data_IF_868025564373
#
_entry.id   IF_868025564373
#
_cell.length_a   1.000
_cell.length_b   1.000
_cell.length_c   1.000
_cell.angle_alpha   90.00
_cell.angle_beta   90.00
_cell.angle_gamma   90.00
#
_symmetry.space_group_name_H-M   'P 1'
#
loop_
_entity.id
_entity.type
_entity.pdbx_description
1 polymer ?
#
# COMPACT_ATOMS: atom_id res chain seq x y z
N UNK A 1 -39.16 -8.19 -7.70
CA UNK A 1 -38.35 -8.94 -6.29
C UNK A 1 -38.62 -9.90 -6.57
N UNK A 2 -37.06 -10.90 -6.57
CA UNK A 2 -37.09 -11.86 -5.80
C UNK A 2 -36.33 -12.16 -4.60
N UNK A 3 -36.97 -12.09 -3.19
CA UNK A 3 -35.66 -12.30 -2.00
C UNK A 3 -35.45 -13.59 -2.29
N UNK A 4 -33.93 -13.38 -3.01
CA UNK A 4 -32.73 -14.79 -2.97
C UNK A 4 -32.49 -14.61 -1.68
N UNK A 5 -33.22 -15.50 -0.76
CA UNK A 5 -32.64 -15.60 0.70
C UNK A 5 -32.03 -17.69 0.61
N UNK A 6 -31.06 -17.48 -0.20
CA UNK A 6 -30.55 -18.60 -0.17
C UNK A 6 -28.91 -18.47 0.85
N UNK A 7 -28.65 -19.26 1.42
CA UNK A 7 -27.50 -18.87 2.10
C UNK A 7 -25.96 -19.77 0.81
N UNK A 8 -25.85 -18.75 0.23
CA UNK A 8 -24.08 -18.51 -0.77
C UNK A 8 -23.78 -18.78 0.15
N UNK A 9 -23.28 -20.30 -0.54
CA UNK A 9 -21.29 -20.66 -0.09
C UNK A 9 -20.32 -19.54 -0.58
N UNK A 10 -19.41 -20.00 -0.72
CA UNK A 10 -18.16 -19.48 -1.17
C UNK A 10 -17.79 -19.79 -1.98
N UNK A 11 -18.39 -21.04 -2.20
CA UNK A 11 -18.29 -22.27 -3.47
C UNK A 11 -19.09 -22.07 -4.76
N UNK A 12 -20.41 -21.22 -4.06
CA UNK A 12 -21.75 -20.65 -5.17
C UNK A 12 -20.73 -19.99 -5.90
N UNK A 13 -21.53 -19.99 -7.63
CA UNK A 13 -21.42 -19.01 -8.90
C UNK A 13 -22.26 -18.12 -8.39
N UNK A 14 -22.59 -16.61 -8.19
CA UNK A 14 -23.41 -16.05 -8.14
C UNK A 14 -23.70 -15.68 -9.82
N UNK A 15 -25.11 -16.14 -9.74
CA UNK A 15 -26.08 -16.18 -10.84
C UNK A 15 -25.92 -14.62 -11.84
N UNK A 16 -25.27 -14.29 -13.01
CA UNK A 16 -25.02 -12.95 -13.77
C UNK A 16 -24.24 -12.18 -13.06
N UNK A 17 -23.04 -12.93 -12.51
CA UNK A 17 -22.19 -11.74 -11.77
C UNK A 17 -20.87 -11.28 -13.24
N UNK A 18 -20.73 -10.07 -13.20
CA UNK A 18 -20.21 -9.82 -14.24
C UNK A 18 -18.56 -9.94 -13.89
N UNK A 19 -18.66 -10.01 -12.59
CA UNK A 19 -17.12 -10.36 -11.91
C UNK A 19 -17.36 -11.13 -10.57
N UNK A 20 -16.36 -11.92 -10.77
CA UNK A 20 -16.48 -13.22 -9.06
C UNK A 20 -14.59 -13.47 -9.34
N UNK A 21 -14.08 -13.07 -8.20
CA UNK A 21 -13.15 -13.53 -6.99
C UNK A 21 -12.96 -14.42 -6.41
N UNK A 22 -12.19 -15.45 -5.90
CA UNK A 22 -12.20 -16.63 -5.01
C UNK A 22 -10.88 -16.73 -4.21
N UNK A 23 -10.60 -16.58 -2.66
CA UNK A 23 -9.67 -17.02 -2.47
C UNK A 23 -10.14 -17.81 -1.37
N UNK A 24 -8.96 -18.88 -0.70
CA UNK A 24 -9.16 -19.50 0.51
C UNK A 24 -8.81 -18.82 1.93
N UNK A 25 -8.33 -17.71 1.78
CA UNK A 25 -7.60 -16.85 2.97
C UNK A 25 -8.22 -15.26 2.84
N UNK A 26 -9.06 -14.96 3.66
CA UNK A 26 -9.22 -13.68 3.93
C UNK A 26 -8.25 -13.36 4.46
N UNK A 27 -7.62 -13.77 5.88
CA UNK A 27 -6.32 -13.38 6.45
C UNK A 27 -5.23 -13.02 5.92
N UNK A 28 -5.18 -13.43 4.80
CA UNK A 28 -4.04 -12.67 3.85
C UNK A 28 -4.50 -11.48 3.32
N UNK A 29 -5.36 -11.36 2.42
CA UNK A 29 -5.96 -9.48 2.16
C UNK A 29 -6.27 -9.09 3.03
N UNK A 30 -6.69 -9.01 3.91
CA UNK A 30 -7.08 -8.03 5.44
C UNK A 30 -5.69 -7.87 5.69
N UNK A 31 -4.79 -9.01 5.99
CA UNK A 31 -2.84 -8.33 6.35
C UNK A 31 -2.61 -7.51 5.27
N UNK A 32 -2.59 -7.68 4.01
CA UNK A 32 -1.81 -6.94 2.75
C UNK A 32 -2.45 -5.16 3.27
N UNK A 33 -4.10 -5.55 2.77
CA UNK A 33 -4.95 -4.10 2.57
C UNK A 33 -4.75 -3.60 4.18
N UNK A 34 -4.59 -3.83 5.14
CA UNK A 34 -3.92 -3.62 6.68
C UNK A 34 -2.76 -2.14 6.39
N UNK A 35 -1.93 -2.37 5.52
CA UNK A 35 -0.58 -1.67 4.94
C UNK A 35 -0.85 -0.83 4.36
N UNK A 36 -2.09 -0.52 3.78
CA UNK A 36 -2.63 0.59 3.43
C UNK A 36 -3.01 1.37 3.87
N UNK A 37 -3.86 1.11 5.15
CA UNK A 37 -4.32 1.98 6.34
C UNK A 37 -3.52 3.40 6.42
N UNK A 38 -4.35 4.63 5.96
CA UNK A 38 -3.75 5.89 5.78
C UNK A 38 -4.65 6.65 7.19
N UNK A 39 -4.12 7.27 8.39
CA UNK A 39 -4.31 8.10 9.43
C UNK A 39 -3.42 9.13 10.05
N UNK A 40 -4.34 10.40 8.54
CA UNK A 40 -3.00 11.78 9.36
C UNK A 40 -3.47 11.95 11.09
N UNK A 41 -1.93 12.62 11.23
CA UNK A 41 -1.57 12.72 12.66
C UNK A 41 -3.10 13.90 13.31
N UNK A 42 -4.29 14.53 12.48
CA UNK A 42 -5.35 15.25 12.98
C UNK A 42 -6.74 14.55 13.62
N UNK A 43 -6.83 12.99 13.06
CA UNK A 43 -8.01 12.29 12.97
C UNK A 43 -7.83 11.71 14.43
N UNK A 44 -8.95 13.02 14.96
CA UNK A 44 -9.38 12.04 16.27
C UNK A 44 -10.59 11.50 16.32
N UNK A 45 -10.82 10.90 14.72
CA UNK A 45 -11.87 9.93 15.23
C UNK A 45 -11.86 8.92 14.08
N UNK A 46 -11.46 7.80 14.11
CA UNK A 46 -11.75 6.51 13.34
C UNK A 46 -12.47 6.87 12.05
N UNK A 47 -11.99 7.88 11.18
CA UNK A 47 -12.28 8.53 10.21
C UNK A 47 -12.30 7.43 8.61
N UNK A 48 -13.44 7.37 8.24
CA UNK A 48 -13.82 6.31 7.46
C UNK A 48 -12.28 6.71 6.57
N UNK A 49 -11.57 5.90 6.28
CA UNK A 49 -10.24 5.84 4.93
C UNK A 49 -11.42 5.05 3.77
N UNK A 50 -12.16 6.27 2.83
CA UNK A 50 -12.49 5.97 1.39
C UNK A 50 -11.32 5.47 0.92
N UNK A 51 -11.13 4.30 0.05
CA UNK A 51 -10.11 3.72 -1.02
C UNK A 51 -10.99 3.84 -2.32
N UNK A 52 -10.20 3.77 -3.10
CA UNK A 52 -10.56 3.77 -4.68
C UNK A 52 -10.06 2.40 -5.13
N UNK A 53 -11.25 1.26 -5.67
CA UNK A 53 -11.14 -0.13 -6.24
C UNK A 53 -11.59 -0.15 -7.49
N UNK A 54 -9.89 -0.56 -7.72
CA UNK A 54 -10.10 -1.35 -9.31
C UNK A 54 -9.90 -2.44 -9.42
N UNK A 55 -10.69 -2.90 -10.56
CA UNK A 55 -10.39 -4.31 -10.86
C UNK A 55 -11.25 -4.44 -12.57
N UNK A 56 -10.14 -5.49 -13.04
CA UNK A 56 -10.69 -5.58 -14.51
C UNK A 56 -9.91 -7.35 -14.79
N UNK A 57 -9.62 -7.88 -16.36
CA UNK A 57 -9.46 -9.18 -16.20
C UNK A 57 -8.14 -9.38 -15.47
N UNK A 58 -7.12 -8.47 -15.61
CA UNK A 58 -5.38 -8.57 -14.85
C UNK A 58 -5.69 -9.03 -13.09
N UNK A 59 -6.20 -7.94 -13.01
CA UNK A 59 -6.87 -8.57 -11.37
C UNK A 59 -7.50 -7.19 -10.37
N UNK A 60 -6.98 -6.84 -9.16
CA UNK A 60 -8.18 -6.09 -8.54
C UNK A 60 -6.59 -5.14 -8.03
N UNK A 61 -7.26 -3.88 -7.91
CA UNK A 61 -6.09 -3.04 -7.17
C UNK A 61 -7.35 -2.26 -6.15
N UNK A 62 -6.47 -1.99 -4.95
CA UNK A 62 -6.77 -0.99 -4.20
C UNK A 62 -6.26 0.20 -3.66
N UNK A 63 -6.78 1.12 -4.03
CA UNK A 63 -5.76 2.63 -3.79
C UNK A 63 -6.55 3.82 -2.83
N UNK A 64 -4.78 4.13 -1.91
CA UNK A 64 -5.50 5.47 -0.72
C UNK A 64 -4.74 6.44 -1.10
N UNK A 65 -5.78 7.42 -1.14
CA UNK A 65 -5.13 8.81 -1.57
C UNK A 65 -5.07 9.83 -0.47
N UNK A 66 -3.86 10.49 -0.16
CA UNK A 66 -4.35 11.71 0.63
C UNK A 66 -3.70 12.97 -0.06
N UNK A 67 -4.38 13.84 -0.78
CA UNK A 67 -4.22 15.33 -1.54
C UNK A 67 -3.39 15.03 -2.80
N UNK A 68 -2.49 15.21 -3.25
CA UNK A 68 -1.33 15.43 -3.88
C UNK A 68 0.18 14.71 -3.37
N UNK A 69 0.07 14.15 -2.14
CA UNK A 69 1.19 14.35 -1.74
C UNK A 69 1.54 12.84 -1.21
N UNK A 70 0.58 12.09 -1.12
CA UNK A 70 0.47 10.15 -1.00
C UNK A 70 -0.50 10.08 -1.26
N UNK A 71 0.34 8.21 -1.76
CA UNK A 71 -0.73 7.95 -2.34
C UNK A 71 -0.33 5.78 -2.08
N UNK A 72 -0.88 5.51 -1.64
CA UNK A 72 -0.29 3.58 -1.65
C UNK A 72 -1.71 3.11 -1.96
N UNK A 73 -1.49 1.74 -2.85
CA UNK A 73 -1.60 1.05 -3.57
C UNK A 73 -1.20 -0.73 -3.58
N UNK A 74 -2.17 -1.61 -3.09
CA UNK A 74 -2.54 -2.93 -3.38
C UNK A 74 -2.70 -3.43 -5.17
N UNK A 75 -2.55 -4.04 -5.20
CA UNK A 75 -2.14 -4.74 -6.45
C UNK A 75 -2.84 -6.45 -6.28
N UNK A 76 -3.66 -7.08 -6.16
CA UNK A 76 -4.11 -8.35 -6.43
C UNK A 76 -4.12 -9.01 -7.88
N UNK A 77 -3.06 -9.05 -8.47
CA UNK A 77 -3.08 -10.37 -9.93
C UNK A 77 -4.53 -11.06 -9.82
N UNK A 78 -5.05 -11.47 -10.85
CA UNK A 78 -5.68 -12.11 -10.99
C UNK A 78 -5.60 -14.04 -11.07
N UNK A 79 -3.85 -14.37 -10.95
CA UNK A 79 -3.40 -15.21 -10.47
C UNK A 79 -3.16 -15.53 -9.09
N UNK A 80 -3.64 -14.52 -8.41
CA UNK A 80 -3.65 -14.98 -6.65
C UNK A 80 -4.37 -15.16 -5.85
N UNK A 81 -5.73 -15.26 -6.76
CA UNK A 81 -6.95 -15.99 -6.39
C UNK A 81 -7.30 -16.82 -7.37
N UNK A 82 -7.76 -17.92 -6.87
CA UNK A 82 -8.33 -19.31 -7.05
C UNK A 82 -9.41 -19.66 -8.48
N UNK A 83 -10.22 -18.48 -8.03
CA UNK A 83 -11.36 -18.39 -9.37
C UNK A 83 -11.30 -16.83 -9.54
N UNK A 84 -11.04 -16.58 -11.15
CA UNK A 84 -10.97 -15.02 -10.69
C UNK A 84 -11.78 -14.68 -12.43
N UNK A 85 -12.75 -14.42 -12.12
CA UNK A 85 -13.63 -14.37 -13.75
C UNK A 85 -13.99 -12.97 -13.71
N UNK A 86 -13.95 -12.51 -14.87
CA UNK A 86 -14.20 -11.26 -15.35
C UNK A 86 -14.77 -10.94 -17.14
N UNK A 87 -16.48 -10.46 -16.95
CA UNK A 87 -16.60 -10.51 -18.30
C UNK A 87 -16.52 -9.47 -19.04
N UNK A 88 -15.69 -8.89 -19.54
CA UNK A 88 -15.06 -8.26 -21.01
C UNK A 88 -15.48 -7.70 -21.76
N UNK A 89 -17.55 -8.28 -21.72
CA UNK A 89 -18.02 -7.79 -23.13
C UNK A 89 -18.59 -6.94 -22.25
N UNK A 90 -18.81 -6.25 -20.72
CA UNK A 90 -19.08 -5.45 -20.49
C UNK A 90 -18.68 -3.79 -20.50
N UNK A 91 -17.36 -3.95 -20.15
CA UNK A 91 -16.39 -3.10 -20.02
C UNK A 91 -15.01 -3.28 -19.52
N UNK A 92 -14.21 -2.60 -19.41
CA UNK A 92 -12.80 -2.53 -19.52
C UNK A 92 -11.83 -2.85 -18.14
N UNK A 93 -12.44 -2.14 -17.26
CA UNK A 93 -12.98 -2.00 -15.70
C UNK A 93 -13.81 -1.43 -15.08
N UNK A 94 -14.06 -1.84 -13.70
CA UNK A 94 -14.78 -1.10 -12.54
C UNK A 94 -14.28 -0.46 -11.90
N UNK A 95 -14.48 0.71 -11.78
CA UNK A 95 -13.51 1.89 -10.18
C UNK A 95 -14.73 2.40 -9.50
N UNK A 96 -14.42 2.40 -8.30
CA UNK A 96 -15.94 2.97 -7.18
C UNK A 96 -15.00 3.15 -6.10
N UNK A 97 -15.35 4.07 -5.26
CA UNK A 97 -15.27 3.83 -3.86
C UNK A 97 -15.78 2.97 -2.65
N UNK A 98 -15.01 2.93 -1.42
CA UNK A 98 -15.63 1.84 -1.05
C UNK A 98 -15.45 2.61 0.73
N UNK A 99 -15.40 1.94 1.62
CA UNK A 99 -14.78 2.23 3.13
C UNK A 99 -14.13 1.33 3.24
N UNK A 100 -12.69 1.50 3.65
CA UNK A 100 -11.80 0.37 3.75
C UNK A 100 -11.92 -0.34 5.22
N UNK A 101 -12.69 0.40 6.43
CA UNK A 101 -13.27 0.41 7.42
C UNK A 101 -13.70 -0.73 7.70
N UNK A 102 -14.72 -0.61 7.07
CA UNK A 102 -15.80 -1.64 7.03
C UNK A 102 -15.41 -3.12 6.28
N UNK A 103 -14.46 -2.85 5.11
CA UNK A 103 -14.18 -3.91 4.81
C UNK A 103 -12.93 -4.64 5.22
N UNK A 104 -12.29 -4.46 5.84
CA UNK A 104 -11.42 -4.50 6.65
C UNK A 104 -12.31 -5.59 7.92
N UNK A 105 -13.06 -4.77 9.10
CA UNK A 105 -13.97 -4.93 10.07
C UNK A 105 -14.68 -6.52 9.60
N UNK A 106 -14.97 -6.65 8.07
CA UNK A 106 -15.77 -7.66 7.57
C UNK A 106 -14.48 -9.06 6.99
N UNK A 107 -13.60 -8.51 6.38
CA UNK A 107 -12.32 -9.84 6.40
C UNK A 107 -12.07 -10.41 7.48
N UNK A 108 -11.99 -9.88 8.84
CA UNK A 108 -12.08 -10.15 10.27
C UNK A 108 -12.76 -10.62 10.76
N UNK A 109 -14.28 -11.25 10.21
CA UNK A 109 -15.39 -11.02 11.15
C UNK A 109 -15.34 -13.05 11.56
N UNK A 110 -14.53 -13.23 11.58
CA UNK A 110 -14.32 -14.61 12.30
C UNK A 110 -12.08 -14.70 12.60
N UNK A 111 -12.24 -13.79 12.66
CA UNK A 111 -10.90 -13.46 13.71
C UNK A 111 -9.71 -14.06 13.79
N UNK A 112 -8.55 -13.55 14.04
CA UNK A 112 -7.35 -14.05 13.98
C UNK A 112 -7.35 -14.78 15.68
N UNK A 113 -7.88 -16.00 15.84
CA UNK A 113 -7.70 -16.31 17.31
C UNK A 113 -5.71 -16.73 17.29
N UNK A 114 -5.19 -17.06 18.65
CA UNK A 114 -4.28 -17.51 18.78
C UNK A 114 -4.16 -19.17 18.88
N UNK A 115 -4.17 -19.81 17.59
CA UNK A 115 -4.12 -20.86 17.61
C UNK A 115 -5.15 -21.67 16.92
N UNK A 116 -5.21 -20.75 15.98
CA UNK A 116 -6.62 -20.87 15.18
C UNK A 116 -5.75 -20.39 13.77
N UNK A 117 -5.08 -21.38 13.06
CA UNK A 117 -4.20 -21.45 11.51
C UNK A 117 -5.05 -21.65 10.88
N UNK A 118 -6.59 -21.37 10.89
CA UNK A 118 -7.82 -22.06 9.86
C UNK A 118 -7.87 -20.79 8.69
N UNK A 119 -7.77 -21.52 7.17
CA UNK A 119 -8.23 -20.63 6.04
C UNK A 119 -9.60 -20.40 6.44
N UNK A 120 -9.76 -19.04 5.90
CA UNK A 120 -10.92 -18.42 5.60
C UNK A 120 -11.40 -18.16 4.37
N UNK A 121 -11.89 -19.11 3.49
CA UNK A 121 -12.29 -19.05 2.29
C UNK A 121 -13.15 -17.77 2.27
N UNK A 122 -13.09 -17.03 1.22
CA UNK A 122 -13.85 -15.36 0.46
C UNK A 122 -14.11 -15.84 -1.11
N UNK A 123 -15.21 -14.95 -0.85
CA UNK A 123 -15.73 -14.63 -2.90
C UNK A 123 -16.05 -13.14 -2.49
N UNK A 124 -15.68 -12.52 -3.40
CA UNK A 124 -15.52 -10.99 -3.95
C UNK A 124 -16.47 -11.41 -5.26
N UNK A 125 -17.87 -10.83 -5.32
CA UNK A 125 -18.34 -10.70 -6.48
C UNK A 125 -19.27 -9.20 -6.95
N UNK A 126 -19.45 -8.84 -7.97
CA UNK A 126 -20.20 -7.66 -8.56
C UNK A 126 -21.27 -7.74 -10.09
N UNK A 127 -21.97 -7.33 -10.03
CA UNK A 127 -23.07 -7.51 -11.12
C UNK A 127 -23.60 -6.53 -12.02
N UNK A 128 -22.40 -5.39 -11.76
CA UNK A 128 -22.65 -4.07 -12.67
C UNK A 128 -23.20 -2.95 -11.30
N UNK A 129 -22.84 -1.88 -12.04
CA UNK A 129 -23.61 -0.89 -11.45
C UNK A 129 -25.03 -0.36 -11.60
N UNK A 130 -25.73 0.00 -10.67
CA UNK A 130 -25.55 0.78 -9.45
C UNK A 130 -25.45 -0.16 -8.83
N UNK A 131 -25.18 -1.76 -8.55
CA UNK A 131 -25.46 -3.13 -7.00
C UNK A 131 -24.04 -2.65 -6.17
N UNK A 132 -24.06 -3.20 -5.27
CA UNK A 132 -23.31 -3.22 -3.90
C UNK A 132 -21.96 -3.98 -4.54
N UNK A 133 -20.90 -3.39 -3.87
CA UNK A 133 -19.65 -4.53 -3.79
C UNK A 133 -19.93 -5.60 -2.62
N UNK A 134 -19.75 -6.78 -3.09
CA UNK A 134 -20.21 -7.87 -2.54
C UNK A 134 -19.28 -8.71 -2.04
N UNK A 135 -19.30 -9.41 -0.64
CA UNK A 135 -18.54 -10.25 -0.35
C UNK A 135 -19.26 -11.16 0.37
N UNK A 136 -18.36 -12.89 0.40
CA UNK A 136 -19.08 -14.12 1.29
C UNK A 136 -17.84 -14.35 1.92
N UNK A 137 -17.95 -14.83 2.84
CA UNK A 137 -17.27 -15.14 3.74
C UNK A 137 -17.74 -16.34 4.12
N UNK A 138 -16.68 -18.07 4.02
CA UNK A 138 -16.70 -19.22 4.93
C UNK A 138 -16.48 -19.73 5.86
N UNK A 139 -16.65 -20.27 7.42
CA UNK A 139 -15.79 -20.44 8.26
C UNK A 139 -16.71 -21.28 8.78
N UNK A 140 -16.25 -22.82 8.71
CA UNK A 140 -16.85 -24.20 9.41
C UNK A 140 -18.02 -24.43 9.28
N UNK A 141 -19.23 -24.00 7.90
CA UNK A 141 -20.45 -24.37 7.29
C UNK A 141 -20.93 -22.96 7.80
N UNK A 142 -20.26 -22.16 8.72
CA UNK A 142 -21.01 -20.59 8.67
C UNK A 142 -20.93 -19.66 7.68
N UNK A 143 -21.92 -18.95 7.13
CA UNK A 143 -21.34 -18.18 5.87
C UNK A 143 -21.79 -17.17 6.09
N UNK A 144 -20.84 -15.79 6.08
CA UNK A 144 -21.87 -14.35 6.41
C UNK A 144 -21.32 -13.45 5.03
N UNK A 145 -22.61 -12.78 4.54
CA UNK A 145 -22.82 -12.08 3.57
C UNK A 145 -22.61 -10.65 3.83
N UNK A 146 -21.49 -9.58 3.09
CA UNK A 146 -21.34 -8.53 3.59
C UNK A 146 -21.55 -7.40 2.23
N UNK A 147 -22.17 -6.96 2.23
CA UNK A 147 -22.99 -5.66 0.92
C UNK A 147 -22.18 -4.08 1.53
N UNK A 148 -21.57 -4.00 0.41
CA UNK A 148 -20.29 -2.50 0.50
C UNK A 148 -20.94 -1.42 -0.25
N UNK A 149 -21.75 -0.60 0.36
CA UNK A 149 -22.33 0.82 -0.53
C UNK A 149 -20.86 1.00 -1.45
N UNK A 150 -21.08 1.71 -2.40
CA UNK A 150 -19.72 1.93 -3.86
C UNK A 150 -20.25 3.58 -3.56
N UNK A 151 -19.58 4.32 -3.62
CA UNK A 151 -19.40 5.53 -4.44
C UNK A 151 -18.53 5.63 -5.89
N UNK A 152 -18.81 6.77 -6.54
CA UNK A 152 -18.81 7.10 -8.21
C UNK A 152 -17.35 8.02 -7.34
N UNK A 153 -15.91 7.67 -8.18
CA UNK A 153 -14.98 8.19 -8.02
C UNK A 153 -14.16 8.80 -9.49
N UNK A 154 -13.25 9.71 -9.33
CA UNK A 154 -12.24 9.89 -10.70
C UNK A 154 -11.48 8.71 -10.77
N UNK A 155 -10.65 9.55 -11.48
CA UNK A 155 -9.15 8.36 -12.01
C UNK A 155 -8.40 9.03 -10.43
N UNK A 156 -7.50 7.61 -10.03
CA UNK A 156 -6.67 7.93 -8.85
C UNK A 156 -5.42 8.99 -9.88
N UNK A 157 -4.71 9.57 -9.04
CA UNK A 157 -3.67 10.56 -9.71
C UNK A 157 -2.39 9.67 -9.80
N UNK A 158 -1.78 9.43 -11.03
CA UNK A 158 -0.47 9.14 -11.33
C UNK A 158 0.60 9.50 -11.23
N UNK A 159 1.24 8.68 -10.43
CA UNK A 159 2.50 8.81 -9.76
C UNK A 159 3.69 7.95 -10.63
N UNK A 160 4.68 8.96 -10.81
CA UNK A 160 5.51 7.77 -11.90
C UNK A 160 7.04 8.59 -11.67
N UNK A 161 7.70 7.07 -11.64
CA UNK A 161 9.49 7.51 -11.31
C UNK A 161 10.40 7.12 -12.76
N UNK A 162 9.39 6.07 -13.94
CA UNK A 162 10.29 5.26 -14.54
C UNK A 162 11.27 6.29 -16.10
N UNK A 163 10.39 7.85 -16.01
CA UNK A 163 11.46 8.16 -16.84
C UNK A 163 11.72 9.84 -16.08
N UNK A 164 11.53 9.55 -14.88
CA UNK A 164 12.78 10.81 -13.96
C UNK A 164 13.87 9.88 -13.35
N UNK A 165 15.21 10.81 -13.14
CA UNK A 165 16.27 10.51 -13.16
C UNK A 165 16.40 10.39 -11.74
N UNK A 166 16.89 9.22 -11.39
CA UNK A 166 16.70 8.28 -9.92
C UNK A 166 17.57 7.55 -9.46
N UNK A 167 17.54 7.76 -7.87
CA UNK A 167 18.59 6.50 -7.22
C UNK A 167 17.34 5.62 -6.72
N UNK A 168 18.04 4.23 -6.81
CA UNK A 168 17.14 3.32 -6.67
C UNK A 168 18.18 1.84 -5.59
N UNK A 169 17.54 1.49 -4.70
CA UNK A 169 17.93 0.38 -3.32
C UNK A 169 16.85 -0.57 -2.73
N UNK A 170 17.63 -1.96 -3.05
CA UNK A 170 16.78 -3.04 -3.05
C UNK A 170 17.53 -3.57 -1.52
N UNK A 171 17.07 -3.02 0.12
CA UNK A 171 16.93 -4.05 1.39
C UNK A 171 16.25 -4.76 1.67
N UNK A 172 16.46 -5.82 2.62
CA UNK A 172 15.60 -6.54 3.79
C UNK A 172 14.66 -5.79 4.13
N UNK A 173 13.57 -6.20 4.42
CA UNK A 173 12.41 -5.50 5.13
C UNK A 173 12.92 -5.25 6.82
N UNK A 174 13.26 -5.86 7.15
CA UNK A 174 13.73 -6.65 8.20
C UNK A 174 14.32 -5.07 8.95
N UNK A 175 15.68 -5.34 8.26
CA UNK A 175 16.90 -4.37 8.63
C UNK A 175 16.04 -2.84 8.17
N UNK A 176 15.73 -2.66 7.03
CA UNK A 176 15.27 -1.20 6.92
C UNK A 176 13.88 -0.93 8.18
N UNK A 177 13.12 -2.12 8.70
CA UNK A 177 12.50 -1.55 10.03
C UNK A 177 13.40 -1.00 10.79
N UNK A 178 14.26 -1.93 11.19
CA UNK A 178 15.61 -1.76 12.44
C UNK A 178 16.00 -0.50 12.07
N UNK A 179 16.32 0.07 11.09
CA UNK A 179 16.88 1.44 11.03
C UNK A 179 15.69 2.33 11.14
N UNK A 180 14.54 2.01 10.70
CA UNK A 180 13.26 3.11 11.37
C UNK A 180 12.96 3.26 12.96
N UNK A 181 13.59 2.11 13.29
CA UNK A 181 12.95 1.71 14.84
C UNK A 181 14.12 2.85 15.46
N UNK A 182 15.60 2.87 14.77
CA UNK A 182 16.59 3.98 15.59
C UNK A 182 15.80 5.49 15.44
N UNK A 183 15.27 5.85 15.11
CA UNK A 183 14.47 7.29 15.02
C UNK A 183 13.38 7.71 16.00
N UNK A 184 13.54 9.02 16.31
CA UNK A 184 12.16 9.34 16.65
C UNK A 184 11.15 9.81 15.93
N UNK A 185 9.98 8.74 16.41
CA UNK A 185 8.57 9.05 15.60
C UNK A 185 8.04 10.33 16.10
N UNK A 186 8.16 11.42 17.12
CA UNK A 186 7.66 12.39 17.28
C UNK A 186 7.98 13.64 16.50
N UNK A 187 8.76 13.43 15.68
CA UNK A 187 8.91 14.26 14.34
C UNK A 187 8.24 14.73 13.37
N UNK A 188 7.63 15.56 13.15
CA UNK A 188 6.56 15.83 12.32
C UNK A 188 7.15 15.34 10.71
N UNK A 189 8.42 15.50 10.59
CA UNK A 189 9.07 15.00 9.51
C UNK A 189 10.57 14.35 9.36
N UNK A 190 10.66 13.59 8.19
CA UNK A 190 11.76 12.71 8.03
C UNK A 190 12.51 13.35 7.46
N UNK A 191 13.64 13.12 7.11
CA UNK A 191 15.01 13.21 6.21
C UNK A 191 15.55 11.73 5.51
N UNK A 192 15.08 11.72 4.23
CA UNK A 192 15.53 10.76 3.69
C UNK A 192 17.06 11.04 2.73
N UNK A 193 18.12 10.60 2.78
CA UNK A 193 19.11 10.47 1.59
C UNK A 193 19.37 8.92 0.97
N UNK A 194 19.34 9.00 0.10
CA UNK A 194 20.68 8.06 -1.12
C UNK A 194 21.13 8.77 -1.43
N UNK A 195 22.52 8.46 -1.14
CA UNK A 195 24.08 9.10 -1.69
C UNK A 195 24.48 8.16 -2.31
N UNK A 196 25.59 8.41 -3.15
CA UNK A 196 26.32 7.82 -4.22
C UNK A 196 26.61 6.75 -4.08
N UNK A 197 26.82 5.14 -5.04
CA UNK A 197 27.44 4.02 -4.38
C UNK A 197 28.40 4.16 -5.10
N UNK A 198 29.24 4.75 -5.62
CA UNK A 198 30.67 4.84 -5.67
C UNK A 198 31.61 6.00 -5.06
N UNK A 199 32.67 4.94 -4.36
CA UNK A 199 33.41 5.54 -3.56
C UNK A 199 33.70 5.16 -2.14
N UNK A 200 35.11 5.29 -1.78
CA UNK A 200 35.10 4.34 -0.56
C UNK A 200 34.61 5.29 0.71
N UNK A 201 33.67 4.23 1.50
CA UNK A 201 33.50 4.93 2.75
C UNK A 201 32.42 6.13 2.40
N UNK A 202 31.80 6.22 1.58
CA UNK A 202 30.30 7.34 0.94
C UNK A 202 29.06 6.56 1.93
N UNK A 203 28.17 7.17 2.82
CA UNK A 203 26.82 6.99 3.51
C UNK A 203 26.04 6.84 2.09
N UNK A 204 25.51 5.91 1.79
CA UNK A 204 24.17 5.45 1.30
C UNK A 204 23.13 5.75 1.12
N UNK A 205 22.37 5.66 2.80
CA UNK A 205 21.25 5.89 3.03
C UNK A 205 21.63 6.20 4.36
N UNK A 206 20.78 7.44 4.62
CA UNK A 206 20.47 8.54 5.38
C UNK A 206 18.92 8.54 5.87
N UNK A 207 18.86 7.84 7.18
CA UNK A 207 17.42 8.36 7.90
C UNK A 207 17.83 9.23 9.29
N UNK A 208 17.21 10.42 8.94
CA UNK A 208 16.89 11.16 10.33
C UNK A 208 15.75 12.18 10.56
N UNK A 209 15.37 11.72 12.25
CA UNK A 209 14.00 12.53 12.10
C UNK A 209 15.15 14.50 12.52
N UNK A 210 13.92 15.20 12.00
CA UNK A 210 14.37 16.57 12.08
C UNK A 210 14.01 17.34 13.19
N UNK A 211 13.54 16.57 14.41
CA UNK A 211 13.30 17.56 15.82
C UNK A 211 14.12 16.61 16.26
N UNK A 212 15.04 15.67 16.22
CA UNK A 212 16.38 14.84 17.25
C UNK A 212 17.85 14.94 16.51
N UNK A 213 18.30 14.65 17.15
CA UNK A 213 19.56 14.37 16.76
C UNK A 213 19.67 12.51 16.23
N UNK A 214 18.81 12.15 16.10
CA UNK A 214 18.67 10.58 15.82
C UNK A 214 19.04 10.36 14.54
N UNK A 215 19.75 9.80 13.82
CA UNK A 215 20.05 9.35 12.53
C UNK A 215 20.80 8.07 12.54
N UNK A 216 20.02 7.18 11.34
CA UNK A 216 20.90 6.26 10.73
C UNK A 216 21.74 5.93 9.63
N UNK A 217 22.66 5.74 9.30
CA UNK A 217 23.62 6.04 8.45
C UNK A 217 23.79 4.49 8.04
N UNK A 218 24.30 4.15 6.61
CA UNK A 218 24.40 3.09 6.14
C UNK A 218 25.49 3.04 5.05
N UNK A 219 26.31 2.17 4.93
CA UNK A 219 27.46 2.44 3.91
C UNK A 219 27.41 1.39 3.09
N UNK A 220 27.61 1.82 1.76
CA UNK A 220 27.66 0.80 0.91
C UNK A 220 28.84 -0.53 0.90
N UNK A 221 29.34 -0.50 1.76
CA UNK A 221 30.26 -1.73 2.42
C UNK A 221 29.27 -2.65 3.40
N UNK A 222 28.45 -2.02 3.91
CA UNK A 222 27.61 -3.02 4.92
C UNK A 222 26.73 -3.90 3.57
N UNK A 223 26.59 -4.98 3.44
CA UNK A 223 25.85 -6.02 3.30
C UNK A 223 24.09 -6.11 3.90
N UNK A 224 23.83 -4.84 3.70
CA UNK A 224 22.43 -4.25 3.98
C UNK A 224 21.45 -4.51 2.75
N UNK A 225 22.42 -4.05 1.59
CA UNK A 225 21.62 -4.07 0.22
C UNK A 225 21.52 -4.80 -0.54
N UNK A 226 20.76 -5.69 -1.31
CA UNK A 226 20.13 -6.65 -2.19
C UNK A 226 20.70 -6.37 -3.83
N UNK A 227 20.50 -5.02 -3.14
CA UNK A 227 20.92 -3.80 -4.94
C UNK A 227 20.86 -2.84 -4.66
N UNK A 228 21.99 -2.11 -5.79
CA UNK A 228 21.83 -0.69 -5.27
C UNK A 228 21.88 0.08 -6.63
N UNK A 229 21.42 0.90 -7.11
CA UNK A 229 22.00 1.81 -8.36
C UNK A 229 21.92 3.25 -7.64
N UNK A 230 22.59 3.73 -7.40
CA UNK A 230 22.72 5.20 -7.06
C UNK A 230 23.85 6.05 -7.37
N UNK A 231 22.86 7.11 -8.48
CA UNK A 231 24.03 7.79 -9.61
C UNK A 231 23.91 9.20 -9.27
N UNK A 232 23.14 9.54 -8.41
CA UNK A 232 23.04 11.23 -7.38
C UNK A 232 23.07 11.08 -5.83
N UNK A 233 23.31 12.60 -5.46
CA UNK A 233 23.60 12.59 -4.62
C UNK A 233 22.03 13.38 -3.74
N UNK A 234 21.04 12.54 -3.60
CA UNK A 234 19.60 13.08 -3.37
C UNK A 234 19.39 12.87 -1.96
N UNK A 235 18.87 14.22 -1.16
CA UNK A 235 18.08 14.39 0.07
C UNK A 235 17.10 15.28 0.17
N UNK A 236 15.78 14.85 0.81
CA UNK A 236 14.56 15.72 0.78
C UNK A 236 14.15 15.40 2.14
N UNK A 237 13.00 16.53 2.34
CA UNK A 237 12.18 15.81 3.91
C UNK A 237 11.23 15.67 3.56
N UNK A 238 10.45 14.50 4.90
CA UNK A 238 8.73 13.67 3.86
C UNK A 238 8.27 14.32 4.97
N UNK A 239 6.82 14.19 4.95
CA UNK A 239 5.70 14.05 6.19
C UNK A 239 5.65 12.81 6.81
N UNK A 240 6.56 12.58 8.17
CA UNK A 240 6.81 11.23 8.99
C UNK A 240 4.88 10.24 8.85
N UNK A 241 4.04 11.14 9.09
CA UNK A 241 2.87 10.94 8.94
C UNK A 241 2.51 10.01 7.69
N UNK A 242 3.24 10.60 6.46
CA UNK A 242 2.95 9.73 5.30
C UNK A 242 3.98 8.83 4.66
N UNK A 243 4.62 8.59 5.76
CA UNK A 243 5.92 7.55 5.89
C UNK A 243 5.59 6.14 7.06
N UNK A 244 4.42 6.71 7.88
CA UNK A 244 4.35 5.57 8.60
C UNK A 244 3.88 4.38 8.19
N UNK A 245 3.13 4.57 7.36
CA UNK A 245 1.80 3.35 6.63
C UNK A 245 2.91 2.28 6.36
N UNK A 246 4.11 3.21 5.34
CA UNK A 246 5.34 1.61 4.50
C UNK A 246 5.71 1.44 5.62
N UNK A 247 5.87 2.23 7.32
CA UNK A 247 7.01 1.41 8.05
C UNK A 247 6.27 0.47 8.78
N UNK A 248 5.20 0.71 9.01
CA UNK A 248 4.34 -0.78 9.42
C UNK A 248 3.98 -1.48 8.83
N UNK A 249 4.24 -1.74 7.01
CA UNK A 249 4.33 -2.30 6.49
C UNK A 249 5.57 -3.29 6.32
N UNK A 250 6.35 -2.56 6.89
CA UNK A 250 7.81 -3.13 7.16
C UNK A 250 8.08 -4.89 7.80
N UNK A 251 6.95 -4.77 8.48
CA UNK A 251 7.23 -5.64 9.97
C UNK A 251 6.81 -7.22 8.99
N UNK A 252 5.97 -7.03 7.86
CA UNK A 252 5.47 -8.23 7.60
C UNK A 252 6.24 -8.54 5.72
N UNK A 253 6.78 -7.49 5.55
CA UNK A 253 7.06 -7.72 4.14
C UNK A 253 8.41 -8.76 4.23
N UNK A 254 9.11 -8.81 3.06
CA UNK A 254 10.05 -9.53 2.93
C UNK A 254 11.46 -9.00 2.30
N UNK A 255 10.80 -7.79 1.17
CA UNK A 255 11.94 -6.75 0.61
C UNK A 255 11.29 -5.71 0.42
N UNK A 256 12.20 -4.66 0.13
CA UNK A 256 11.79 -3.34 0.01
C UNK A 256 12.55 -2.63 -0.91
N UNK A 257 11.93 -1.83 -2.16
CA UNK A 257 12.58 -1.01 -2.51
C UNK A 257 12.40 -0.05 -2.55
N UNK A 258 13.71 0.84 -2.35
CA UNK A 258 13.21 2.46 -2.27
C UNK A 258 13.78 3.44 -3.49
N UNK A 259 13.06 4.17 -4.09
CA UNK A 259 13.47 4.66 -5.03
C UNK A 259 13.42 6.37 -5.19
N UNK A 260 14.10 7.52 -4.92
CA UNK A 260 14.42 8.79 -4.95
C UNK A 260 14.29 9.25 -6.16
N UNK A 261 13.37 10.10 -6.56
CA UNK A 261 13.67 10.82 -7.94
C UNK A 261 14.14 11.45 -7.53
N UNK A 262 15.21 12.52 -8.70
CA UNK A 262 15.54 14.04 -8.64
C UNK A 262 14.43 14.65 -8.70
N UNK A 263 13.35 14.77 -8.66
CA UNK A 263 12.21 16.02 -8.22
C UNK A 263 11.45 15.47 -6.49
N UNK A 264 11.98 14.92 -5.75
CA UNK A 264 11.67 14.25 -4.67
C UNK A 264 10.70 13.53 -4.47
N UNK A 265 10.35 12.85 -5.94
CA UNK A 265 9.10 11.52 -5.29
C UNK A 265 9.58 10.78 -5.15
N UNK A 266 9.21 10.08 -4.03
CA UNK A 266 9.75 8.96 -3.40
C UNK A 266 8.79 7.80 -3.38
N UNK A 267 9.41 6.47 -3.73
CA UNK A 267 8.26 5.09 -3.85
C UNK A 267 8.74 4.10 -2.68
N UNK A 268 8.37 3.85 -1.79
CA UNK A 268 8.37 2.16 -1.79
C UNK A 268 7.67 1.43 -2.09
N UNK A 269 8.14 -0.08 -2.51
CA UNK A 269 7.76 -1.04 -2.91
C UNK A 269 8.10 -2.52 -2.00
N UNK A 270 7.29 -2.54 -1.04
CA UNK A 270 7.29 -3.71 -0.46
C UNK A 270 6.87 -4.54 -1.03
N UNK A 271 7.37 -6.17 -1.45
CA UNK A 271 7.21 -7.55 -1.56
C UNK A 271 7.22 -8.47 -0.35
N UNK A 272 6.12 -8.38 -0.59
CA UNK A 272 4.98 -9.70 0.41
C UNK A 272 5.15 -11.22 -0.01
N UNK A 273 5.40 -12.48 0.23
CA UNK A 273 5.40 -13.65 0.40
C UNK A 273 4.32 -14.77 0.87
N UNK A 274 2.99 -14.86 0.05
CA UNK A 274 2.39 -15.58 0.80
C UNK A 274 1.81 -16.70 -0.04
N UNK A 275 2.11 -18.10 0.59
CA UNK A 275 1.84 -19.16 0.06
C UNK A 275 2.81 -19.26 -1.52
N UNK A 276 4.10 -18.57 -1.51
CA UNK A 276 4.69 -18.88 -2.80
C UNK A 276 4.28 -17.53 -3.84
N UNK A 277 3.37 -16.69 -3.49
CA UNK A 277 2.98 -15.90 -4.54
C UNK A 277 3.46 -14.39 -3.95
N UNK A 278 4.09 -14.12 -4.59
CA UNK A 278 4.52 -12.76 -4.48
C UNK A 278 3.63 -11.47 -4.67
N UNK A 279 3.25 -11.10 -3.56
CA UNK A 279 2.56 -9.60 -3.67
C UNK A 279 3.35 -8.23 -3.14
N UNK A 280 2.89 -6.88 -4.10
CA UNK A 280 3.17 -5.57 -4.02
C UNK A 280 2.74 -4.74 -3.67
N UNK A 281 3.40 -3.97 -2.38
CA UNK A 281 2.94 -2.64 -2.09
C UNK A 281 3.37 -2.03 -2.32
N UNK A 282 2.84 -0.84 -2.99
CA UNK A 282 3.38 0.65 -3.70
C UNK A 282 3.06 1.82 -2.51
N UNK A 283 4.26 3.15 -2.35
CA UNK A 283 3.77 4.03 -1.64
C UNK A 283 4.58 5.16 -2.23
N UNK A 284 4.08 5.65 -3.09
CA UNK A 284 3.94 7.48 -3.44
C UNK A 284 4.00 8.35 -2.57
N UNK A 285 5.12 9.19 -2.19
CA UNK A 285 5.33 10.25 -1.44
C UNK A 285 6.12 11.61 -1.58
N UNK A 286 5.25 12.70 -1.90
CA UNK A 286 6.17 13.93 -2.84
C UNK A 286 6.59 13.91 -1.32
N UNK A 287 8.37 14.85 -1.60
CA UNK A 287 8.73 15.58 -0.95
C UNK A 287 8.10 16.92 -0.15
N UNK A 288 7.87 17.40 1.17
CA UNK A 288 7.87 18.82 1.35
C UNK A 288 8.73 19.58 0.75
N UNK A 289 7.91 20.95 -0.04
CA UNK A 289 8.42 21.78 -0.39
C UNK A 289 9.81 22.70 0.30
N UNK A 290 10.88 22.74 0.11
CA UNK A 290 11.96 23.69 1.17
C UNK A 290 10.99 25.65 0.37
N UNK A 291 10.66 26.11 1.58
CA UNK A 291 9.75 27.14 1.74
C UNK A 291 11.84 28.17 1.60
N UNK A 292 12.22 28.39 0.63
CA UNK A 292 13.11 29.12 -0.26
C UNK A 292 12.55 30.47 0.08
N UNK A 293 13.11 30.73 1.41
CA UNK A 293 13.35 32.38 1.29
C UNK A 293 14.62 32.36 1.17
N UNK A 294 14.49 32.68 -0.44
CA UNK A 294 15.59 33.63 -1.30
C UNK A 294 15.60 34.78 -0.75
N UNK A 295 16.77 34.84 0.71
CA UNK A 295 17.41 36.46 0.99
C UNK A 295 17.84 36.76 -0.41
N UNK A 296 17.58 37.75 -1.09
CA UNK A 296 18.30 38.29 -2.12
C UNK A 296 19.28 39.38 -0.56
N UNK A 297 20.01 39.22 -0.64
CA UNK A 297 21.58 39.85 0.55
C UNK A 297 22.41 40.77 -1.18
N UNK A 298 21.77 41.70 -1.43
CA UNK A 298 22.65 42.81 -1.80
C UNK A 298 23.56 42.53 -2.39
N UNK A 299 23.48 42.49 -4.26
CA UNK A 299 24.17 43.52 -4.62
C UNK A 299 24.33 44.89 -4.15
N UNK A 300 25.25 44.94 -3.59
CA UNK A 300 26.07 46.18 -2.81
C UNK A 300 27.62 46.21 -2.63
N UNK A 301 28.12 46.42 -3.29
CA UNK A 301 29.93 46.62 -3.20
C UNK A 301 30.39 46.84 -4.36
#
# INVERSE_FOLDING_TARGET
MSVYSAQQSTDSQPPEAIWVAKSDNAKTLATILQTIVFKPEDSKKKDSVNITVEFNEEGMKFIVEHGKEYQASVFFQSSFFKTYNYDRNTRDFYRFKLNLSMLLDCLNIFGSYPGHDRLVPIQFFYWDTPTPFNMILEDSGVNTTCQFKIMDTESPEFFNLDDIQNNNVVISSEHLLDAFGTLDFKSPEIRIKLGLNEGPDKDLLILSSTSSESTFISTCKQKLFDFCDCKYDLEFNYALSHIQPCVKALATAKSTRVTVGVNGLLRFQNTFVHDEKRLVVEYFITARQHDNYFTDHHMMG
#
